data_IF_081580859111
#
_entry.id   IF_081580859111
#
_cell.length_a   1.000
_cell.length_b   1.000
_cell.length_c   1.000
_cell.angle_alpha   90.00
_cell.angle_beta   90.00
_cell.angle_gamma   90.00
#
_symmetry.space_group_name_H-M   'P 1'
#
loop_
_entity.id
_entity.type
_entity.pdbx_description
1 polymer ?
#
# COMPACT_ATOMS: atom_id res chain seq x y z
N UNK A 1 18.11 -35.09 14.16
CA UNK A 1 17.66 -33.87 13.07
C UNK A 1 18.58 -32.75 13.39
N UNK A 2 19.84 -32.30 12.54
CA UNK A 2 20.75 -31.86 12.84
C UNK A 2 20.90 -30.16 12.82
N UNK A 3 20.67 -29.50 13.90
CA UNK A 3 20.88 -27.48 14.27
C UNK A 3 20.79 -26.93 13.13
N UNK A 4 21.78 -27.28 12.07
CA UNK A 4 21.58 -26.65 10.84
C UNK A 4 20.57 -26.39 9.69
N UNK A 5 19.67 -28.33 9.87
CA UNK A 5 18.99 -27.91 9.13
C UNK A 5 17.46 -27.08 9.82
N UNK A 6 17.65 -27.33 11.09
CA UNK A 6 16.41 -26.64 11.71
C UNK A 6 15.96 -24.90 11.61
N UNK A 7 17.28 -24.20 11.73
CA UNK A 7 17.72 -23.25 11.85
C UNK A 7 17.86 -22.56 9.94
N UNK A 8 17.77 -22.94 9.37
CA UNK A 8 17.69 -23.22 7.70
C UNK A 8 16.02 -23.27 7.37
N UNK A 9 15.30 -23.80 7.90
CA UNK A 9 13.88 -24.18 7.65
C UNK A 9 13.20 -23.06 8.43
N UNK A 10 13.89 -23.06 9.32
CA UNK A 10 12.96 -21.79 10.24
C UNK A 10 13.53 -20.19 9.05
N UNK A 11 14.49 -20.11 9.15
CA UNK A 11 14.72 -19.02 8.11
C UNK A 11 14.14 -18.74 6.77
N UNK A 12 13.73 -20.10 5.78
CA UNK A 12 13.49 -20.12 4.55
C UNK A 12 11.75 -19.77 5.04
N UNK A 13 10.80 -20.27 6.30
CA UNK A 13 9.56 -19.82 6.82
C UNK A 13 9.38 -18.60 7.19
N UNK A 14 10.20 -17.76 7.61
CA UNK A 14 10.18 -16.57 8.07
C UNK A 14 9.85 -15.91 6.91
N UNK A 15 11.03 -16.06 6.16
CA UNK A 15 11.13 -15.27 4.36
C UNK A 15 9.89 -15.53 4.05
N UNK A 16 9.43 -16.43 4.05
CA UNK A 16 8.10 -16.65 3.08
C UNK A 16 6.96 -16.21 3.54
N UNK A 17 6.75 -16.19 5.34
CA UNK A 17 5.54 -15.48 5.83
C UNK A 17 5.75 -14.01 5.42
N UNK A 18 6.95 -13.55 5.68
CA UNK A 18 7.20 -11.97 5.28
C UNK A 18 6.75 -11.57 4.00
N UNK A 19 7.05 -12.24 3.31
CA UNK A 19 6.15 -12.21 1.84
C UNK A 19 5.00 -12.26 1.48
N UNK A 20 4.31 -13.37 2.28
CA UNK A 20 2.76 -13.51 2.14
C UNK A 20 2.15 -12.28 3.03
N UNK A 21 3.15 -11.73 4.15
CA UNK A 21 2.51 -10.36 5.19
C UNK A 21 2.61 -9.26 4.16
N UNK A 22 3.32 -8.98 3.01
CA UNK A 22 3.26 -8.27 2.28
C UNK A 22 1.87 -8.18 1.65
N UNK A 23 0.71 -7.52 2.00
CA UNK A 23 -0.27 -7.26 1.21
C UNK A 23 -0.04 -6.10 0.36
N UNK A 24 0.38 -6.76 -0.83
CA UNK A 24 0.33 -5.73 -2.31
C UNK A 24 -0.96 -4.76 -2.50
N UNK A 25 -0.80 -4.08 -1.36
CA UNK A 25 -1.62 -2.83 -1.51
C UNK A 25 -1.30 -2.06 -3.00
N UNK A 26 -2.33 -2.92 -4.66
CA UNK A 26 -1.62 -2.09 -4.96
C UNK A 26 -2.76 -0.84 -5.24
N UNK A 27 -1.68 0.17 -5.09
CA UNK A 27 -2.23 1.82 -5.45
C UNK A 27 -2.71 1.71 -6.39
N UNK A 28 -3.83 1.80 -7.25
CA UNK A 28 -4.85 1.54 -8.53
C UNK A 28 -4.09 2.72 -9.34
N UNK A 29 -3.47 2.70 -10.17
CA UNK A 29 -3.30 3.92 -10.94
C UNK A 29 -4.40 5.41 -11.20
N UNK A 30 -3.71 6.02 -10.44
CA UNK A 30 -4.46 7.32 -10.33
C UNK A 30 -4.80 7.33 -11.85
N UNK A 31 -6.53 7.17 -11.88
CA UNK A 31 -6.96 7.81 -12.89
C UNK A 31 -8.01 8.59 -12.40
N UNK A 32 -8.24 10.23 -13.13
CA UNK A 32 -9.30 10.50 -13.46
C UNK A 32 -10.67 10.11 -13.01
N UNK A 33 -11.10 10.43 -11.70
CA UNK A 33 -12.67 9.44 -12.26
C UNK A 33 -13.91 10.64 -12.08
N UNK A 34 -14.42 9.95 -13.44
CA UNK A 34 -15.26 10.52 -13.92
C UNK A 34 -16.51 9.77 -13.52
N UNK A 35 -17.96 10.75 -12.82
CA UNK A 35 -19.50 10.40 -12.76
C UNK A 35 -20.39 10.87 -13.53
N UNK A 36 -20.66 10.03 -14.49
CA UNK A 36 -21.69 10.47 -15.39
C UNK A 36 -23.04 10.64 -14.69
N UNK A 37 -23.75 10.93 -15.87
CA UNK A 37 -25.37 11.18 -15.67
C UNK A 37 -25.71 9.84 -15.48
N UNK A 38 -26.37 9.92 -14.52
CA UNK A 38 -26.96 8.72 -13.77
C UNK A 38 -26.65 7.48 -13.50
N UNK A 39 -25.37 7.70 -12.95
CA UNK A 39 -24.47 6.86 -12.62
C UNK A 39 -24.53 7.17 -11.17
N UNK A 40 -24.75 5.98 -10.01
CA UNK A 40 -25.23 5.82 -8.81
C UNK A 40 -23.56 5.55 -8.26
N UNK A 41 -22.92 5.66 -7.49
CA UNK A 41 -21.78 5.23 -7.13
C UNK A 41 -22.04 5.02 -5.16
N UNK A 42 -22.02 4.00 -4.68
CA UNK A 42 -22.62 3.43 -3.29
C UNK A 42 -21.48 3.04 -2.57
N UNK A 43 -20.33 3.83 -2.67
CA UNK A 43 -19.49 3.57 -1.86
C UNK A 43 -18.44 4.61 -1.77
N UNK A 44 -17.40 4.64 -0.48
CA UNK A 44 -16.49 5.37 -0.93
C UNK A 44 -15.67 6.14 -1.93
N UNK A 45 -15.35 7.17 -2.25
CA UNK A 45 -14.47 7.81 -3.15
C UNK A 45 -13.52 8.14 -3.02
N UNK A 46 -12.29 7.63 -2.49
CA UNK A 46 -10.90 8.18 -2.37
C UNK A 46 -10.00 8.33 -3.13
N UNK A 47 -10.04 9.70 -3.94
CA UNK A 47 -9.57 10.02 -5.35
C UNK A 47 -7.96 10.88 -4.92
N UNK A 48 -6.92 10.59 -5.50
CA UNK A 48 -5.79 11.20 -5.37
C UNK A 48 -5.27 12.30 -7.05
N UNK A 49 -5.99 12.18 -8.04
CA UNK A 49 -6.04 12.95 -8.83
C UNK A 49 -7.46 14.01 -8.98
N UNK A 50 -8.22 13.78 -9.93
CA UNK A 50 -9.16 14.69 -10.50
C UNK A 50 -10.59 13.82 -10.23
N UNK A 51 -11.59 14.58 -9.82
CA UNK A 51 -13.02 14.23 -9.78
C UNK A 51 -13.90 15.34 -10.88
N UNK A 52 -14.65 14.10 -11.75
CA UNK A 52 -15.57 15.05 -12.14
C UNK A 52 -16.91 14.40 -11.81
N UNK A 53 -17.70 14.88 -11.19
CA UNK A 53 -19.37 14.56 -11.57
C UNK A 53 -20.20 15.11 -12.23
N UNK A 54 -20.61 14.48 -13.53
CA UNK A 54 -21.50 15.09 -14.11
C UNK A 54 -22.70 15.61 -13.12
N UNK A 55 -23.91 16.80 -13.82
CA UNK A 55 -25.32 17.10 -13.96
C UNK A 55 -25.59 15.43 -13.54
N UNK A 56 -26.56 15.19 -12.28
CA UNK A 56 -27.29 14.04 -12.48
C UNK A 56 -26.29 12.43 -12.05
N UNK A 57 -25.32 12.98 -11.75
CA UNK A 57 -24.44 12.15 -10.99
C UNK A 57 -24.50 11.85 -9.55
N UNK A 58 -24.17 10.78 -8.42
CA UNK A 58 -24.58 11.06 -7.88
C UNK A 58 -23.86 9.84 -7.04
N UNK A 59 -23.11 10.29 -5.56
CA UNK A 59 -22.38 9.51 -4.83
C UNK A 59 -23.36 9.34 -3.42
N UNK A 60 -23.62 8.26 -3.53
CA UNK A 60 -24.28 8.21 -1.64
C UNK A 60 -23.45 8.17 -0.37
N UNK A 61 -21.99 7.62 -0.55
CA UNK A 61 -21.48 7.82 0.64
C UNK A 61 -20.17 8.95 0.71
N UNK A 62 -19.36 9.10 1.21
CA UNK A 62 -18.43 10.01 1.53
C UNK A 62 -16.73 10.29 0.14
N UNK A 63 -16.72 11.51 -0.08
CA UNK A 63 -15.66 11.86 -0.95
C UNK A 63 -14.72 12.40 -0.62
N UNK A 64 -13.68 11.83 -0.18
CA UNK A 64 -11.85 12.27 0.06
C UNK A 64 -11.15 12.56 -1.26
N UNK A 65 -10.51 13.81 -1.39
CA UNK A 65 -9.63 13.78 -2.63
C UNK A 65 -8.51 15.10 -2.07
N UNK A 66 -7.27 14.01 -2.63
CA UNK A 66 -6.81 14.66 -2.27
C UNK A 66 -4.88 15.35 -3.52
N UNK A 67 -5.47 16.01 -3.01
CA UNK A 67 -4.53 17.44 -4.53
C UNK A 67 -4.67 17.18 -5.35
N UNK A 68 -5.81 17.32 -6.11
CA UNK A 68 -6.72 17.12 -7.59
C UNK A 68 -7.40 17.92 -7.22
N UNK A 69 -8.13 18.44 -8.87
CA UNK A 69 -9.08 19.29 -9.09
C UNK A 69 -10.55 18.71 -8.96
N UNK A 70 -11.41 19.05 -8.32
CA UNK A 70 -12.74 18.54 -7.92
C UNK A 70 -13.64 19.51 -8.95
N UNK A 71 -14.52 19.18 -10.06
CA UNK A 71 -15.99 19.54 -10.91
C UNK A 71 -16.99 19.03 -9.99
N UNK A 72 -17.91 19.85 -9.40
CA UNK A 72 -19.09 18.82 -9.33
C UNK A 72 -20.18 20.02 -9.77
N UNK A 73 -20.81 19.18 -10.34
CA UNK A 73 -22.27 19.53 -10.78
C UNK A 73 -23.59 18.56 -10.65
N UNK A 74 -23.08 17.14 -10.03
CA UNK A 74 -24.52 16.09 -9.59
C UNK A 74 -24.42 16.35 -7.68
N UNK A 75 -25.22 15.48 -7.06
CA UNK A 75 -24.94 15.46 -6.10
C UNK A 75 -24.23 14.40 -5.10
N UNK A 76 -23.80 14.89 -3.47
CA UNK A 76 -22.85 14.02 -3.02
C UNK A 76 -23.92 14.21 -1.62
N UNK A 77 -24.00 12.78 -1.35
CA UNK A 77 -25.04 12.69 -0.34
C UNK A 77 -24.35 12.60 1.22
N UNK A 78 -23.24 12.38 1.09
CA UNK A 78 -22.45 11.77 2.18
C UNK A 78 -21.41 13.64 2.26
N UNK A 79 -20.30 12.86 3.26
CA UNK A 79 -19.12 14.38 2.99
C UNK A 79 -18.30 14.59 2.22
N UNK A 80 -17.98 15.66 1.68
CA UNK A 80 -16.62 16.15 1.27
C UNK A 80 -15.58 16.93 1.51
N UNK A 81 -14.59 16.17 1.25
CA UNK A 81 -13.28 16.53 2.17
C UNK A 81 -12.13 16.28 1.04
N UNK A 82 -11.63 17.89 0.36
CA UNK A 82 -10.40 18.10 -0.15
C UNK A 82 -8.96 18.69 0.46
N UNK A 83 -8.07 18.51 0.47
CA UNK A 83 -6.95 18.60 1.02
C UNK A 83 -5.87 18.84 -0.64
N UNK A 84 -5.76 19.70 -0.06
CA UNK A 84 -4.05 20.65 -1.17
C UNK A 84 -4.78 20.43 -2.64
N UNK A 85 -6.05 20.89 -2.35
CA UNK A 85 -6.88 20.91 -3.88
C UNK A 85 -7.63 21.96 -4.58
N UNK A 86 -8.29 22.22 -5.05
CA UNK A 86 -9.40 23.32 -6.20
C UNK A 86 -10.71 22.57 -6.26
N UNK A 87 -11.31 23.43 -5.82
CA UNK A 87 -13.28 22.41 -5.53
C UNK A 87 -13.86 23.77 -6.92
N UNK A 88 -14.61 23.21 -7.73
CA UNK A 88 -15.33 24.24 -8.39
C UNK A 88 -17.11 23.27 -8.30
N UNK A 89 -17.96 23.89 -7.64
CA UNK A 89 -18.80 23.78 -7.34
C UNK A 89 -20.22 24.46 -8.56
N UNK A 90 -20.93 23.72 -9.30
CA UNK A 90 -21.63 24.12 -10.45
C UNK A 90 -22.98 24.53 -9.48
N UNK A 91 -24.15 25.15 -10.14
CA UNK A 91 -25.47 25.82 -9.50
C UNK A 91 -26.27 24.48 -9.06
N UNK A 92 -26.00 23.15 -9.78
CA UNK A 92 -26.94 21.97 -9.37
C UNK A 92 -25.91 21.12 -8.88
N UNK A 93 -24.85 21.84 -7.86
CA UNK A 93 -24.33 20.76 -7.33
C UNK A 93 -24.63 20.72 -5.61
N UNK A 94 -25.27 19.52 -5.51
CA UNK A 94 -25.77 19.57 -4.11
C UNK A 94 -24.98 18.28 -3.03
N UNK A 95 -24.36 18.55 -1.66
CA UNK A 95 -23.88 18.33 -0.84
C UNK A 95 -24.75 17.95 0.21
N UNK A 96 -24.88 16.83 0.51
CA UNK A 96 -26.04 16.60 1.98
C UNK A 96 -24.81 16.50 3.14
N UNK A 97 -24.19 16.11 3.04
CA UNK A 97 -23.41 16.44 4.87
C UNK A 97 -22.31 17.59 4.44
N UNK A 98 -21.02 17.46 5.26
CA UNK A 98 -19.87 18.36 5.56
C UNK A 98 -19.15 18.46 4.49
N UNK A 99 -18.94 19.85 4.39
CA UNK A 99 -18.16 20.29 2.79
C UNK A 99 -17.05 21.11 3.75
N UNK A 100 -15.29 20.21 3.46
CA UNK A 100 -14.34 21.32 4.24
C UNK A 100 -13.30 20.64 3.19
N UNK A 101 -12.67 21.89 2.65
CA UNK A 101 -11.28 22.13 1.60
C UNK A 101 -10.21 22.77 2.41
N UNK A 102 -8.93 21.84 2.82
CA UNK A 102 -7.76 22.19 3.11
C UNK A 102 -6.50 22.21 2.64
N UNK A 103 -5.89 23.60 2.52
CA UNK A 103 -5.33 23.99 1.88
C UNK A 103 -5.49 24.49 0.13
N UNK A 104 -6.62 24.46 -0.30
CA UNK A 104 -7.24 24.36 -1.34
C UNK A 104 -7.81 25.79 -1.66
N UNK A 105 -8.66 26.16 -3.09
CA UNK A 105 -9.21 27.27 -3.18
C UNK A 105 -10.66 26.42 -3.74
N UNK A 106 -11.88 27.17 -3.22
CA UNK A 106 -13.21 27.03 -3.94
C UNK A 106 -13.59 27.99 -4.45
N UNK A 107 -14.81 27.83 -5.87
CA UNK A 107 -15.02 28.21 -6.62
C UNK A 107 -16.81 27.54 -6.43
N UNK A 108 -17.61 28.78 -6.01
CA UNK A 108 -19.14 28.37 -6.34
C UNK A 108 -20.07 29.27 -7.54
N UNK A 109 -19.77 28.58 -8.33
CA UNK A 109 -20.53 29.59 -9.43
C UNK A 109 -22.12 29.32 -9.18
N UNK A 110 -22.62 30.18 -8.53
CA UNK A 110 -24.29 30.09 -8.24
C UNK A 110 -24.50 28.87 -6.92
N UNK A 111 -23.63 27.85 -6.76
CA UNK A 111 -24.18 26.70 -5.81
C UNK A 111 -24.43 27.26 -4.52
N UNK A 112 -25.79 26.19 -3.60
CA UNK A 112 -26.25 26.75 -2.54
C UNK A 112 -25.30 26.33 -1.41
N UNK A 113 -24.23 25.70 -1.85
CA UNK A 113 -23.76 24.81 -0.74
C UNK A 113 -22.39 25.70 0.18
N UNK A 114 -22.25 25.00 1.40
CA UNK A 114 -21.78 26.27 2.34
C UNK A 114 -20.17 25.11 2.75
N UNK A 115 -19.19 25.54 2.22
CA UNK A 115 -18.00 24.87 2.22
C UNK A 115 -16.72 25.59 3.46
N UNK A 116 -16.60 24.27 4.21
CA UNK A 116 -15.15 25.57 5.45
C UNK A 116 -13.94 24.96 4.39
N UNK A 117 -13.46 26.61 4.20
CA UNK A 117 -12.33 26.64 3.95
C UNK A 117 -11.32 27.16 4.54
N UNK A 118 -10.03 26.11 4.73
CA UNK A 118 -8.71 25.87 5.56
C UNK A 118 -7.74 26.98 4.91
N UNK A 119 -6.88 27.45 5.47
CA UNK A 119 -5.72 27.67 4.58
C UNK A 119 -4.46 26.65 4.86
N UNK A 120 -3.45 26.52 4.25
CA UNK A 120 -2.38 25.78 4.35
C UNK A 120 -1.34 26.57 5.59
N UNK A 121 -1.38 25.14 6.64
CA UNK A 121 -0.72 26.28 7.83
C UNK A 121 -1.61 26.33 9.48
N UNK A 122 -3.29 25.86 9.26
CA UNK A 122 -3.43 26.15 10.16
C UNK A 122 -3.53 25.13 11.12
N UNK A 123 -3.02 25.14 12.17
CA UNK A 123 -3.13 24.66 13.19
C UNK A 123 -4.73 23.44 13.58
N UNK A 124 -5.03 22.53 12.89
CA UNK A 124 -6.30 21.91 12.39
C UNK A 124 -6.25 20.67 13.77
N UNK A 125 -7.84 20.88 14.75
CA UNK A 125 -7.22 19.58 15.45
C UNK A 125 -8.11 18.73 14.03
N UNK A 126 -7.24 17.23 14.44
CA UNK A 126 -7.80 15.92 13.47
C UNK A 126 -9.46 15.85 13.95
N UNK A 127 -10.07 16.18 14.49
CA UNK A 127 -11.21 16.03 14.49
C UNK A 127 -12.02 16.88 13.80
N UNK A 128 -11.94 17.71 13.08
CA UNK A 128 -12.45 18.83 12.65
C UNK A 128 -12.90 18.12 10.83
N UNK A 129 -12.45 16.49 10.28
CA UNK A 129 -12.35 16.44 9.62
C UNK A 129 -13.28 15.11 9.49
N UNK A 130 -14.26 15.32 8.83
CA UNK A 130 -15.53 14.49 8.99
C UNK A 130 -15.47 13.12 8.84
N UNK A 131 -14.88 12.84 7.41
CA UNK A 131 -14.55 11.53 7.25
C UNK A 131 -13.15 10.88 7.94
N UNK A 132 -12.41 11.47 8.43
CA UNK A 132 -11.46 10.75 9.30
C UNK A 132 -12.02 10.17 10.36
N UNK A 133 -13.27 11.10 10.78
CA UNK A 133 -13.81 10.75 12.31
C UNK A 133 -14.78 9.42 12.41
N UNK A 134 -15.41 9.42 11.29
CA UNK A 134 -16.58 7.92 10.33
C UNK A 134 -15.67 6.68 10.43
N UNK A 135 -14.05 7.15 10.13
CA UNK A 135 -13.34 5.88 9.31
C UNK A 135 -13.07 4.93 11.05
N UNK A 136 -12.49 5.95 12.16
CA UNK A 136 -12.06 5.61 13.30
C UNK A 136 -13.40 4.13 13.82
N UNK A 137 -14.23 4.40 13.78
CA UNK A 137 -15.58 3.42 14.46
C UNK A 137 -15.17 1.98 13.42
N UNK A 138 -14.93 1.97 11.93
CA UNK A 138 -14.05 1.03 11.36
C UNK A 138 -13.18 -0.19 12.16
N UNK A 139 -11.57 1.27 12.33
CA UNK A 139 -10.71 0.75 12.84
C UNK A 139 -10.51 -0.46 13.26
N UNK A 140 -11.89 -0.51 14.20
CA UNK A 140 -11.93 -1.60 15.52
C UNK A 140 -12.53 -2.83 14.58
N UNK A 141 -13.06 -2.46 13.65
CA UNK A 141 -14.16 -4.00 13.05
C UNK A 141 -13.07 -5.05 12.10
N UNK A 142 -12.41 -4.04 10.83
CA UNK A 142 -11.95 -4.37 9.96
C UNK A 142 -10.59 -4.35 9.80
N UNK A 143 -9.68 -3.35 10.22
CA UNK A 143 -8.64 -2.71 9.12
C UNK A 143 -7.58 -2.47 10.50
N UNK A 144 -7.99 -2.38 11.15
CA UNK A 144 -6.84 -2.33 12.70
C UNK A 144 -5.49 -3.87 12.58
N UNK A 145 -6.30 -5.31 11.77
CA UNK A 145 -5.35 -5.83 11.78
C UNK A 145 -3.86 -5.67 11.16
N UNK A 146 -4.51 -4.74 9.73
CA UNK A 146 -3.66 -4.19 8.77
C UNK A 146 -2.34 -3.49 9.06
N UNK A 147 -2.65 -2.21 9.82
CA UNK A 147 -1.89 -1.29 10.74
C UNK A 147 -1.19 -1.94 11.81
N UNK A 148 -1.61 -2.72 12.57
CA UNK A 148 -0.93 -3.56 13.40
C UNK A 148 0.58 -4.30 12.75
N UNK A 149 -0.35 -5.27 11.73
CA UNK A 149 0.48 -6.14 10.72
C UNK A 149 1.95 -5.27 10.18
N UNK A 150 1.54 -4.12 9.64
CA UNK A 150 2.52 -2.66 9.12
C UNK A 150 3.62 -2.40 10.02
N UNK A 151 3.05 -2.45 11.22
CA UNK A 151 4.11 -1.59 12.36
C UNK A 151 4.87 -2.94 12.50
N UNK A 152 4.31 -4.35 13.03
CA UNK A 152 5.52 -4.96 13.38
C UNK A 152 6.20 -5.91 12.05
N UNK A 153 5.86 -5.20 11.09
CA UNK A 153 6.79 -5.82 9.57
C UNK A 153 7.66 -4.73 9.57
N UNK A 154 7.44 -3.60 9.88
CA UNK A 154 8.44 -3.19 10.01
C UNK A 154 9.66 -2.70 11.19
N UNK A 155 9.15 -3.20 11.85
CA UNK A 155 10.11 -3.66 12.90
C UNK A 155 11.19 -5.03 12.72
N UNK A 156 10.64 -5.58 12.02
CA UNK A 156 11.05 -7.51 11.63
C UNK A 156 12.06 -6.60 10.70
N UNK A 157 12.00 -5.59 10.04
CA UNK A 157 12.81 -5.26 8.77
C UNK A 157 14.19 -4.39 9.53
N UNK A 158 13.98 -3.68 10.13
CA UNK A 158 14.69 -2.90 10.98
C UNK A 158 15.83 -3.54 11.65
N UNK A 159 15.35 -4.80 12.11
CA UNK A 159 16.39 -6.28 12.72
C UNK A 159 17.16 -6.32 11.59
N UNK A 160 16.64 -7.01 10.98
CA UNK A 160 17.23 -7.93 9.98
C UNK A 160 18.67 -6.77 9.12
N UNK A 161 18.25 -5.45 8.92
CA UNK A 161 18.86 -4.47 8.14
C UNK A 161 20.10 -4.28 9.02
N UNK A 162 19.89 -3.89 10.55
CA UNK A 162 21.20 -3.90 11.09
C UNK A 162 21.81 -5.16 11.56
N UNK A 163 21.49 -6.44 11.37
CA UNK A 163 21.78 -7.75 11.14
C UNK A 163 22.95 -7.96 9.80
N UNK A 164 22.20 -7.69 9.09
CA UNK A 164 22.95 -7.31 7.76
C UNK A 164 24.68 -6.33 7.88
N UNK A 165 24.14 -5.17 8.25
CA UNK A 165 25.05 -4.34 8.69
C UNK A 165 26.22 -4.57 9.55
N UNK A 166 25.56 -4.78 10.68
CA UNK A 166 26.92 -5.60 11.50
C UNK A 166 27.93 -7.03 11.42
N UNK A 167 27.38 -7.81 10.15
CA UNK A 167 28.46 -8.35 9.98
C UNK A 167 29.33 -8.22 8.85
N UNK A 168 29.36 -7.21 8.34
CA UNK A 168 30.53 -6.83 6.81
C UNK A 168 30.60 -5.62 6.78
N UNK A 169 31.48 -4.23 7.82
CA UNK A 169 32.08 -3.43 7.20
C UNK A 169 33.01 -3.30 6.73
N UNK A 170 34.32 -4.45 6.53
CA UNK A 170 35.33 -4.43 5.78
C UNK A 170 35.10 -4.86 4.09
N UNK A 171 33.82 -5.02 4.17
CA UNK A 171 34.19 -5.06 2.46
C UNK A 171 33.25 -4.11 1.44
N UNK A 172 32.82 -3.02 2.34
CA UNK A 172 32.40 -2.10 1.83
C UNK A 172 33.52 -1.27 1.43
N UNK A 173 34.53 -0.96 1.59
CA UNK A 173 35.81 -0.28 1.19
C UNK A 173 36.64 -0.26 0.26
N UNK A 174 36.58 -2.22 -0.22
CA UNK A 174 36.70 -1.98 -1.88
C UNK A 174 36.32 -2.12 -2.99
N UNK A 175 34.59 -1.60 -2.37
CA UNK A 175 33.93 -1.41 -3.49
C UNK A 175 33.65 -0.11 -4.20
N UNK A 176 34.19 0.43 -3.19
CA UNK A 176 34.69 2.38 -3.52
C UNK A 176 35.39 2.25 -5.27
N UNK A 177 36.65 1.66 -4.79
CA UNK A 177 37.49 2.07 -5.74
C UNK A 177 37.45 1.14 -7.10
N UNK A 178 36.43 0.36 -7.20
CA UNK A 178 36.19 -0.57 -8.05
C UNK A 178 35.19 0.61 -8.77
N UNK A 179 34.22 0.94 -8.64
CA UNK A 179 32.97 1.47 -8.90
C UNK A 179 33.69 3.21 -10.00
N UNK A 180 34.67 4.50 -9.20
CA UNK A 180 35.37 4.69 -10.16
C UNK A 180 36.33 4.89 -11.07
N UNK A 181 37.12 3.39 -10.75
CA UNK A 181 38.17 3.19 -11.83
C UNK A 181 37.79 2.35 -13.62
N UNK A 182 36.50 1.19 -13.23
CA UNK A 182 36.60 0.98 -14.10
C UNK A 182 34.61 0.54 -14.29
N UNK A 183 33.73 1.61 -14.31
CA UNK A 183 32.46 1.78 -13.99
C UNK A 183 31.66 0.28 -14.85
N UNK A 184 31.82 0.08 -16.42
CA UNK A 184 31.25 -0.58 -17.18
C UNK A 184 31.58 -2.37 -17.21
N UNK A 185 32.59 -2.65 -16.22
CA UNK A 185 33.61 -4.21 -15.73
C UNK A 185 32.13 -4.32 -14.56
N UNK A 186 31.57 -3.13 -13.61
CA UNK A 186 30.86 -3.28 -12.37
C UNK A 186 29.83 -3.83 -13.17
N UNK A 187 28.81 -3.09 -14.29
CA UNK A 187 27.54 -3.04 -14.75
C UNK A 187 27.59 -4.73 -14.99
N UNK A 188 28.42 -5.51 -15.72
CA UNK A 188 28.40 -6.65 -16.29
C UNK A 188 28.00 -7.67 -15.50
N UNK A 189 29.44 -7.49 -14.04
CA UNK A 189 29.06 -8.25 -13.29
C UNK A 189 27.81 -8.34 -12.27
N UNK A 190 27.35 -7.28 -12.31
CA UNK A 190 25.84 -7.12 -11.87
C UNK A 190 25.10 -7.55 -11.88
N UNK A 191 24.61 -7.67 -13.58
CA UNK A 191 23.73 -8.26 -14.19
C UNK A 191 24.18 -9.68 -14.07
N UNK A 192 25.02 -10.38 -14.50
CA UNK A 192 25.72 -11.70 -14.21
C UNK A 192 25.10 -12.25 -12.65
N UNK A 193 25.57 -11.52 -11.75
CA UNK A 193 25.01 -11.38 -10.31
C UNK A 193 23.63 -11.90 -10.29
N UNK A 194 23.09 -10.79 -10.74
CA UNK A 194 21.61 -11.10 -10.73
C UNK A 194 20.73 -12.19 -11.52
N UNK A 195 21.28 -12.78 -12.77
CA UNK A 195 20.93 -13.62 -13.54
C UNK A 195 21.30 -15.16 -12.61
N UNK A 196 22.80 -15.01 -11.94
CA UNK A 196 23.42 -16.35 -10.97
C UNK A 196 22.26 -16.29 -9.72
N UNK A 197 21.51 -15.16 -9.16
CA UNK A 197 20.85 -15.25 -7.94
C UNK A 197 19.54 -15.55 -7.96
N UNK A 198 19.26 -15.04 -9.71
CA UNK A 198 17.45 -15.71 -9.68
C UNK A 198 17.73 -17.46 -10.41
N UNK A 199 18.92 -17.71 -10.53
CA UNK A 199 19.29 -19.56 -11.07
C UNK A 199 19.25 -20.27 -9.38
N UNK A 200 19.98 -19.72 -9.18
CA UNK A 200 20.13 -20.46 -7.47
C UNK A 200 19.21 -20.14 -6.79
N UNK A 201 18.31 -19.07 -6.98
CA UNK A 201 17.18 -19.06 -5.94
C UNK A 201 16.45 -20.53 -6.64
N UNK A 202 15.68 -20.38 -7.85
CA UNK A 202 15.08 -21.30 -8.06
C UNK A 202 15.66 -23.22 -8.16
N UNK A 203 16.81 -23.24 -8.43
CA UNK A 203 17.44 -24.37 -8.42
C UNK A 203 17.24 -24.54 -6.48
N UNK A 204 17.49 -23.84 -5.35
CA UNK A 204 17.26 -24.14 -4.34
C UNK A 204 15.93 -24.12 -3.69
N UNK A 205 15.17 -23.73 -4.26
CA UNK A 205 14.03 -23.64 -4.09
C UNK A 205 13.66 -25.18 -4.87
N UNK A 206 13.56 -26.02 -5.78
CA UNK A 206 13.47 -27.10 -6.45
C UNK A 206 14.01 -28.14 -5.32
N UNK A 207 15.08 -28.09 -4.88
CA UNK A 207 15.91 -29.12 -4.10
C UNK A 207 15.19 -29.30 -2.46
N UNK A 208 14.68 -28.20 -2.03
CA UNK A 208 14.12 -28.19 -0.76
C UNK A 208 12.32 -28.41 -0.91
N UNK A 209 11.73 -28.25 -2.11
CA UNK A 209 10.67 -29.48 -2.48
C UNK A 209 10.67 -30.90 -2.79
N UNK A 210 12.12 -31.25 -3.30
CA UNK A 210 12.49 -32.07 -3.66
C UNK A 210 12.95 -33.28 -2.18
N UNK A 211 13.53 -32.57 -1.05
CA UNK A 211 13.80 -33.35 0.15
C UNK A 211 12.57 -33.28 0.69
N UNK A 212 11.63 -32.37 0.92
CA UNK A 212 10.29 -32.42 1.52
C UNK A 212 9.89 -33.42 0.93
N UNK A 213 9.71 -34.41 -0.22
CA UNK A 213 8.63 -34.97 -0.73
C UNK A 213 9.03 -36.38 -0.45
N UNK A 214 10.72 -36.66 -0.53
CA UNK A 214 11.30 -37.56 0.22
C UNK A 214 11.30 -38.06 1.27
N UNK A 215 11.20 -36.68 2.15
CA UNK A 215 10.84 -36.80 3.43
C UNK A 215 9.83 -37.63 3.91
N UNK A 216 8.57 -36.88 3.14
CA UNK A 216 7.17 -37.63 3.39
C UNK A 216 7.26 -39.19 3.03
N UNK A 217 7.74 -39.56 1.62
CA UNK A 217 7.68 -40.71 1.44
C UNK A 217 8.98 -41.71 2.51
N UNK A 218 9.68 -41.31 2.43
CA UNK A 218 10.52 -42.01 3.87
C UNK A 218 10.07 -42.13 4.68
N UNK A 219 9.07 -41.87 5.67
CA UNK A 219 8.92 -41.69 6.85
C UNK A 219 7.33 -41.92 6.93
N UNK A 220 6.52 -42.14 6.03
CA UNK A 220 5.17 -42.37 5.43
C UNK A 220 5.20 -43.98 4.98
N UNK A 221 5.67 -44.40 4.75
CA UNK A 221 6.54 -45.65 3.81
C UNK A 221 6.41 -46.87 5.09
N UNK A 222 7.18 -47.11 6.45
CA UNK A 222 7.04 -47.89 7.16
C UNK A 222 5.89 -47.75 8.08
N UNK A 223 5.17 -46.62 8.05
CA UNK A 223 4.04 -46.34 9.14
C UNK A 223 2.76 -47.01 8.42
N UNK A 224 2.58 -46.88 7.02
CA UNK A 224 1.90 -47.70 6.28
C UNK A 224 1.73 -49.21 6.06
N UNK A 225 3.42 -49.80 6.63
CA UNK A 225 3.67 -51.26 6.56
C UNK A 225 3.25 -52.09 7.81
N UNK A 226 3.50 -51.53 8.77
CA UNK A 226 3.35 -50.90 9.95
C UNK A 226 1.87 -51.52 10.90
N UNK A 227 1.00 -50.96 9.53
CA UNK A 227 -0.63 -51.07 10.47
C UNK A 227 -1.28 -51.72 9.28
N UNK A 228 -0.98 -52.35 8.18
CA UNK A 228 -1.29 -53.42 7.51
C UNK A 228 -0.80 -55.13 7.71
#
# INVERSE_FOLDING_TARGET
MNKQLKLFTIFTALLTLTILGVGIGYAAPSQDRVVINGEVVRDDLNITDNLIIEAGGLVTEDVNILGGHAYISGTISGDLVVLGGNVELAESAGIGGDCVIIGGNIQRNASPVRCTSIAEGANLPLAAIPSITKDRANLWGGSGATVGNAILTSFLLAIFAFGITAIAPKHIERISDAITLKPVASGTVGILTFLAAISAITLLSLLSALLTFVCIGLLGFPIVLAMG
#
